data_IF_782889193078
#
_entry.id   IF_782889193078
#
_cell.length_a   1.000
_cell.length_b   1.000
_cell.length_c   1.000
_cell.angle_alpha   90.00
_cell.angle_beta   90.00
_cell.angle_gamma   90.00
#
_symmetry.space_group_name_H-M   'P 1'
#
loop_
_entity.id
_entity.type
_entity.pdbx_description
1 polymer ?
#
# COMPACT_ATOMS: atom_id res chain seq x y z
N UNK A 1 -11.72 -4.10 -16.26
CA UNK A 1 -11.80 -3.93 -15.22
C UNK A 1 -12.79 -4.29 -14.44
N UNK A 2 -12.89 -4.76 -13.48
CA UNK A 2 -13.96 -5.04 -12.62
C UNK A 2 -13.60 -4.99 -11.05
N UNK A 3 -14.43 -4.34 -10.46
CA UNK A 3 -14.52 -3.57 -9.45
C UNK A 3 -15.25 -4.76 -8.05
N UNK A 4 -14.67 -5.57 -7.34
CA UNK A 4 -15.61 -6.48 -6.35
C UNK A 4 -14.83 -6.18 -4.85
N UNK A 5 -16.11 -6.71 -3.98
CA UNK A 5 -15.58 -6.48 -2.68
C UNK A 5 -14.85 -7.88 -2.28
N UNK A 6 -14.18 -7.89 -1.70
CA UNK A 6 -13.21 -9.01 -1.41
C UNK A 6 -14.03 -9.78 -0.54
N UNK A 7 -14.01 -11.16 -0.80
CA UNK A 7 -15.10 -12.21 -0.29
C UNK A 7 -13.71 -13.48 -0.40
N UNK A 8 -14.34 -14.70 0.40
CA UNK A 8 -13.43 -16.21 -0.09
C UNK A 8 -13.01 -16.35 -1.17
N UNK A 9 -14.37 -16.35 -2.13
CA UNK A 9 -14.54 -16.51 -3.22
C UNK A 9 -13.50 -16.06 -4.13
N UNK A 10 -12.94 -14.49 -3.83
CA UNK A 10 -12.03 -13.77 -4.96
C UNK A 10 -10.50 -14.34 -4.76
N UNK A 11 -10.27 -14.36 -3.14
CA UNK A 11 -9.03 -14.60 -2.09
C UNK A 11 -8.65 -15.51 -3.23
N UNK A 12 -9.72 -16.69 -2.88
CA UNK A 12 -9.12 -18.60 -4.21
C UNK A 12 -8.74 -18.01 -5.10
N UNK A 13 -9.50 -16.99 -5.78
CA UNK A 13 -9.60 -17.54 -7.34
C UNK A 13 -8.20 -16.17 -7.74
N UNK A 14 -7.75 -15.91 -7.04
CA UNK A 14 -6.62 -14.51 -7.12
C UNK A 14 -5.28 -15.97 -6.65
N UNK A 15 -5.84 -16.64 -5.85
CA UNK A 15 -4.88 -17.74 -5.48
C UNK A 15 -4.27 -18.68 -6.36
N UNK A 16 -5.50 -18.69 -7.54
CA UNK A 16 -5.42 -19.91 -8.09
C UNK A 16 -5.27 -19.33 -9.77
N UNK A 17 -4.85 -17.69 -9.50
CA UNK A 17 -4.82 -17.13 -10.83
C UNK A 17 -3.08 -16.98 -11.04
N UNK A 18 -2.20 -17.66 -9.93
CA UNK A 18 -0.71 -17.05 -10.13
C UNK A 18 -0.22 -15.70 -9.47
N UNK A 19 -0.83 -14.78 -9.34
CA UNK A 19 -0.69 -13.33 -8.88
C UNK A 19 -0.13 -14.07 -7.22
N UNK A 20 0.89 -13.96 -7.12
CA UNK A 20 1.53 -14.35 -6.08
C UNK A 20 0.81 -14.46 -4.73
N UNK A 21 1.64 -15.72 -3.99
CA UNK A 21 1.41 -16.18 -2.53
C UNK A 21 1.64 -14.97 -1.72
N UNK A 22 2.03 -13.61 -2.07
CA UNK A 22 2.09 -12.58 -0.91
C UNK A 22 1.00 -11.72 -0.95
N UNK A 23 -0.03 -12.25 -0.99
CA UNK A 23 -1.37 -11.41 -1.19
C UNK A 23 -2.29 -11.88 0.45
N UNK A 24 -1.48 -12.09 1.38
CA UNK A 24 -2.36 -11.39 2.64
C UNK A 24 -2.66 -10.14 2.63
N UNK A 25 -1.92 -9.22 2.22
CA UNK A 25 -2.60 -7.62 1.84
C UNK A 25 -4.19 -8.23 1.74
N UNK A 26 -4.42 -8.56 0.17
CA UNK A 26 -5.14 -8.45 -0.50
C UNK A 26 -6.45 -8.90 0.73
N UNK A 27 -6.20 -9.99 1.17
CA UNK A 27 -7.55 -10.46 2.42
C UNK A 27 -8.10 -9.69 2.77
N UNK A 28 -6.49 -8.91 3.56
CA UNK A 28 -6.97 -7.59 4.64
C UNK A 28 -8.19 -6.22 4.08
N UNK A 29 -8.23 -6.07 2.10
CA UNK A 29 -8.91 -5.55 2.06
C UNK A 29 -10.15 -5.40 1.87
N UNK A 30 -11.14 -4.23 1.79
CA UNK A 30 -12.12 -4.22 1.76
C UNK A 30 -13.43 -4.05 0.40
N UNK A 31 -11.85 -3.94 -0.73
CA UNK A 31 -12.38 -4.22 -2.30
C UNK A 31 -11.16 -4.15 -3.30
N UNK A 32 -11.19 -4.52 -4.40
CA UNK A 32 -10.16 -4.61 -5.24
C UNK A 32 -10.66 -4.56 -6.46
N UNK A 33 -9.28 -4.09 -7.43
CA UNK A 33 -9.55 -3.73 -8.66
C UNK A 33 -9.09 -4.84 -9.38
N UNK A 34 -9.94 -5.69 -10.24
CA UNK A 34 -9.30 -6.25 -11.03
C UNK A 34 -8.87 -6.72 -12.57
N UNK A 35 -7.88 -6.90 -13.13
CA UNK A 35 -7.82 -6.89 -14.30
C UNK A 35 -7.95 -8.42 -15.06
N UNK A 36 -8.64 -8.64 -16.10
CA UNK A 36 -9.14 -9.94 -16.66
C UNK A 36 -9.01 -10.00 -18.27
N UNK A 37 -8.01 -10.52 -18.33
CA UNK A 37 -8.06 -11.19 -20.21
C UNK A 37 -8.16 -12.43 -20.63
N UNK A 38 -9.16 -12.52 -21.23
CA UNK A 38 -9.41 -14.23 -21.51
C UNK A 38 -9.90 -15.04 -20.20
N UNK A 39 -10.31 -14.99 -19.97
CA UNK A 39 -10.85 -15.71 -18.34
C UNK A 39 -9.07 -15.95 -17.54
N UNK A 40 -8.10 -14.74 -17.40
CA UNK A 40 -6.92 -14.91 -16.53
C UNK A 40 -7.06 -13.51 -16.12
N UNK A 41 -6.86 -13.81 -14.66
CA UNK A 41 -7.00 -12.18 -13.78
C UNK A 41 -5.03 -12.17 -13.84
N UNK A 42 -4.84 -10.74 -14.53
CA UNK A 42 -3.45 -10.98 -15.27
C UNK A 42 -3.02 -9.40 -14.24
N UNK A 43 -3.78 -9.18 -13.03
CA UNK A 43 -3.43 -8.36 -11.86
C UNK A 43 -4.82 -7.33 -10.82
N UNK A 44 -4.51 -7.38 -9.91
CA UNK A 44 -4.74 -6.83 -9.10
C UNK A 44 -4.92 -5.72 -8.23
N UNK A 45 -5.05 -4.61 -7.92
CA UNK A 45 -5.43 -3.74 -6.63
C UNK A 45 -6.48 -3.35 -5.90
N UNK A 46 -5.88 -3.66 -4.47
CA UNK A 46 -6.55 -3.79 -3.06
C UNK A 46 -6.66 -2.47 -2.53
N UNK A 47 -7.61 -1.79 -1.75
CA UNK A 47 -8.20 -0.58 -0.83
C UNK A 47 -8.01 -1.02 0.55
N UNK A 48 -7.88 -0.70 1.54
CA UNK A 48 -8.08 -1.55 2.76
C UNK A 48 -7.26 -0.35 4.01
N UNK A 49 -7.75 -0.97 5.15
CA UNK A 49 -6.50 -0.49 6.53
C UNK A 49 -6.85 1.08 6.75
N UNK A 50 -6.46 1.49 8.08
CA UNK A 50 -6.26 2.80 8.81
C UNK A 50 -5.98 3.72 7.49
N UNK A 51 -4.96 3.79 7.06
CA UNK A 51 -4.53 5.59 6.61
C UNK A 51 -4.98 4.31 4.72
N UNK A 52 -6.10 3.91 4.30
CA UNK A 52 -5.96 3.61 3.07
C UNK A 52 -4.73 3.66 2.66
N UNK A 53 -4.55 1.85 2.68
CA UNK A 53 -3.28 1.80 2.17
C UNK A 53 -3.83 1.12 1.09
N UNK A 54 -3.13 1.50 -0.13
CA UNK A 54 -3.27 0.45 -1.65
C UNK A 54 -1.99 -0.31 -1.75
N UNK A 55 -2.33 -1.89 -2.16
CA UNK A 55 -1.42 -1.88 -2.56
C UNK A 55 -1.98 -2.77 -4.12
N UNK A 56 -0.55 -3.49 -4.66
CA UNK A 56 -1.20 -3.80 -6.44
C UNK A 56 0.23 -4.93 -6.89
N UNK A 57 -0.89 -6.03 -7.18
CA UNK A 57 0.36 -7.05 -7.45
C UNK A 57 -0.36 -7.71 -9.26
N UNK A 58 0.85 -7.99 -9.90
CA UNK A 58 0.92 -8.37 -10.94
C UNK A 58 1.02 -9.85 -11.95
N UNK A 59 0.31 -10.64 -12.12
CA UNK A 59 0.90 -11.83 -12.69
C UNK A 59 1.80 -11.69 -13.61
N UNK A 60 2.96 -12.33 -13.41
CA UNK A 60 4.23 -12.03 -14.29
C UNK A 60 4.15 -12.16 -15.96
N UNK A 61 3.26 -12.69 -16.60
CA UNK A 61 3.02 -12.88 -17.93
C UNK A 61 2.30 -11.82 -18.10
N UNK A 62 2.24 -10.89 -17.01
CA UNK A 62 1.44 -9.47 -17.73
C UNK A 62 2.33 -8.29 -17.37
N UNK A 63 3.59 -8.83 -16.64
CA UNK A 63 4.10 -7.36 -16.77
C UNK A 63 5.17 -6.56 -17.48
N UNK A 64 5.61 -5.21 -17.72
CA UNK A 64 5.84 -4.64 -18.66
C UNK A 64 4.61 -4.21 -19.67
N UNK A 65 3.09 -4.55 -19.58
CA UNK A 65 2.58 -3.65 -20.86
C UNK A 65 1.21 -2.54 -20.05
N UNK A 66 1.77 -1.65 -19.44
CA UNK A 66 1.20 -1.14 -18.68
C UNK A 66 -0.32 -1.58 -17.99
N UNK A 67 -0.54 -2.61 -17.60
CA UNK A 67 -1.69 -2.95 -16.65
C UNK A 67 -1.34 -2.40 -15.32
N UNK A 68 -0.59 -2.16 -14.63
CA UNK A 68 -0.38 -1.96 -13.40
C UNK A 68 -0.64 -0.53 -13.26
N UNK A 69 -0.03 0.66 -14.71
CA UNK A 69 -0.79 1.84 -14.45
C UNK A 69 -2.08 1.65 -14.65
N UNK A 70 -2.77 0.77 -15.28
CA UNK A 70 -4.42 0.73 -15.60
C UNK A 70 -5.36 0.65 -14.20
N UNK A 71 -4.89 -0.77 -13.71
CA UNK A 71 -5.40 -0.85 -12.62
C UNK A 71 -5.32 0.31 -11.36
N UNK A 72 -4.29 0.74 -11.15
CA UNK A 72 -3.76 1.65 -10.17
C UNK A 72 -4.78 3.08 -10.45
N UNK A 73 -5.00 3.78 -11.96
CA UNK A 73 -5.65 4.53 -12.37
C UNK A 73 -7.19 4.49 -12.15
N UNK A 74 -7.60 3.30 -11.70
CA UNK A 74 -8.65 2.90 -11.54
C UNK A 74 -9.53 2.59 -9.93
N UNK A 75 -8.37 2.26 -9.68
CA UNK A 75 -8.22 1.91 -8.46
C UNK A 75 -8.37 3.76 -7.78
N UNK A 76 -7.63 4.38 -7.98
CA UNK A 76 -7.87 5.87 -7.54
C UNK A 76 -9.29 6.33 -7.76
N UNK A 77 -9.88 6.01 -9.30
CA UNK A 77 -10.63 6.58 -10.10
C UNK A 77 -11.98 6.50 -9.61
N UNK A 78 -11.77 5.25 -8.46
CA UNK A 78 -12.89 4.57 -7.71
C UNK A 78 -12.58 4.99 -6.18
N UNK A 79 -11.61 5.25 -5.89
CA UNK A 79 -11.57 5.96 -4.46
C UNK A 79 -11.90 7.01 -4.44
N UNK A 80 -11.63 7.63 -5.17
CA UNK A 80 -12.64 9.29 -5.54
C UNK A 80 -14.24 8.94 -5.56
N UNK A 81 -14.84 7.71 -6.16
CA UNK A 81 -16.36 7.59 -6.45
C UNK A 81 -16.60 7.18 -5.42
N UNK A 82 -15.73 6.63 -4.61
CA UNK A 82 -16.38 6.27 -2.88
C UNK A 82 -15.96 6.50 -1.64
N UNK A 83 -15.89 8.07 -2.27
CA UNK A 83 -16.05 9.27 -1.45
C UNK A 83 -14.58 9.57 -0.52
N UNK A 84 -13.55 8.34 -0.79
CA UNK A 84 -11.81 8.57 0.00
C UNK A 84 -11.38 9.78 -0.12
N UNK A 85 -10.76 10.56 0.90
CA UNK A 85 -10.25 11.88 0.92
C UNK A 85 -8.77 12.13 0.26
N UNK A 86 -8.23 10.43 0.76
CA UNK A 86 -7.20 10.42 0.48
C UNK A 86 -6.47 8.95 0.27
N UNK A 87 -5.36 8.59 -0.63
CA UNK A 87 -5.15 7.04 -0.25
C UNK A 87 -3.77 6.87 -0.38
N UNK A 88 -3.02 6.29 0.27
CA UNK A 88 -1.78 5.87 0.34
C UNK A 88 -0.87 4.38 0.28
N UNK A 89 0.22 4.65 -0.29
CA UNK A 89 0.85 3.01 -0.98
C UNK A 89 2.25 3.03 0.15
N UNK A 90 2.25 1.90 0.36
CA UNK A 90 3.93 1.27 1.18
C UNK A 90 4.82 0.76 -0.24
N UNK A 91 5.59 0.99 -0.23
CA UNK A 91 6.87 1.59 -1.42
C UNK A 91 8.08 0.87 -0.86
N UNK A 92 8.69 -0.31 -1.22
CA UNK A 92 10.18 -0.16 -1.21
C UNK A 92 10.45 0.46 -2.15
N UNK A 93 11.68 1.40 -1.56
CA UNK A 93 12.61 2.22 -2.56
C UNK A 93 12.77 1.70 -3.47
N UNK A 94 13.90 0.34 -3.47
CA UNK A 94 14.52 -0.52 -4.57
C UNK A 94 13.49 -1.04 -5.51
N UNK A 95 12.50 -1.05 -5.22
CA UNK A 95 11.29 -1.46 -6.45
C UNK A 95 11.27 -0.15 -7.60
N UNK A 96 12.27 -0.04 -8.22
CA UNK A 96 11.98 1.07 -9.36
C UNK A 96 10.81 1.39 -9.89
N UNK A 97 9.94 -0.30 -10.26
CA UNK A 97 9.27 -0.05 -10.98
C UNK A 97 7.59 0.47 -10.27
N UNK A 98 7.74 0.29 -9.37
CA UNK A 98 6.79 0.52 -8.14
C UNK A 98 6.57 2.06 -8.35
N UNK A 99 7.83 2.88 -7.80
CA UNK A 99 8.32 3.78 -7.60
C UNK A 99 8.21 4.71 -8.47
N UNK A 100 8.58 4.24 -9.61
CA UNK A 100 7.74 5.10 -11.23
C UNK A 100 6.03 4.85 -11.37
N UNK A 101 5.61 3.87 -11.49
CA UNK A 101 4.13 3.67 -11.31
C UNK A 101 3.55 4.96 -10.64
N UNK A 102 4.07 5.33 -9.18
CA UNK A 102 3.25 5.82 -8.52
C UNK A 102 3.94 7.20 -8.82
N UNK A 103 4.74 7.47 -8.76
CA UNK A 103 5.30 8.64 -9.34
C UNK A 103 4.49 9.11 -10.65
N UNK A 104 4.31 8.23 -10.89
CA UNK A 104 3.52 9.00 -12.37
C UNK A 104 2.11 9.26 -12.50
N UNK A 105 1.40 8.13 -11.01
CA UNK A 105 0.36 8.70 -10.94
C UNK A 105 0.07 9.91 -9.94
N UNK A 106 1.14 11.11 -9.53
CA UNK A 106 1.17 11.83 -8.69
C UNK A 106 1.01 11.65 -7.52
N UNK A 107 1.46 10.48 -6.96
CA UNK A 107 1.44 10.26 -5.71
C UNK A 107 3.13 11.09 -4.63
N UNK A 108 2.90 11.73 -4.00
CA UNK A 108 3.84 12.75 -3.19
C UNK A 108 4.54 11.33 -2.04
N UNK A 109 5.68 11.94 -2.01
CA UNK A 109 5.87 11.27 -0.82
C UNK A 109 5.81 11.91 0.36
N UNK A 110 6.03 10.72 1.51
CA UNK A 110 5.09 11.34 2.84
C UNK A 110 6.07 11.22 3.93
N UNK A 111 6.69 9.85 4.15
CA UNK A 111 7.84 9.71 5.18
C UNK A 111 8.37 8.33 4.23
N UNK A 112 9.07 7.82 5.61
CA UNK A 112 10.22 6.33 5.67
C UNK A 112 10.08 5.80 6.77
N UNK A 113 9.90 4.59 6.52
CA UNK A 113 10.10 3.38 7.85
C UNK A 113 11.18 2.72 7.73
N UNK A 114 11.91 2.61 8.53
CA UNK A 114 12.84 1.54 8.49
C UNK A 114 12.17 0.69 9.87
N UNK A 115 12.27 -1.06 8.93
CA UNK A 115 11.92 -2.17 9.98
C UNK A 115 13.25 -3.48 10.15
N UNK A 116 13.59 -4.01 11.17
CA UNK A 116 14.09 -4.40 11.33
C UNK A 116 14.71 -5.51 10.45
N UNK A 117 15.69 -6.06 10.35
CA UNK A 117 16.52 -6.69 9.13
C UNK A 117 16.97 -6.26 7.63
N UNK A 118 17.01 -4.85 8.25
CA UNK A 118 17.28 -3.34 6.58
C UNK A 118 15.80 -2.89 5.89
N UNK A 119 14.83 -3.79 6.07
CA UNK A 119 13.52 -3.47 5.57
C UNK A 119 13.46 -2.23 5.67
N UNK A 120 13.12 -1.44 4.30
CA UNK A 120 12.37 -0.03 4.40
C UNK A 120 11.43 0.23 3.20
N UNK A 121 10.45 0.94 3.62
CA UNK A 121 9.29 1.46 2.97
C UNK A 121 9.33 2.86 3.03
N UNK A 122 9.25 3.38 2.06
CA UNK A 122 8.59 4.83 1.84
C UNK A 122 7.10 5.32 1.52
N UNK A 123 6.05 5.48 2.50
CA UNK A 123 4.92 5.94 2.39
C UNK A 123 4.77 7.28 1.47
N UNK A 124 3.81 6.88 0.63
CA UNK A 124 3.53 7.83 -0.75
C UNK A 124 1.93 8.16 -0.10
N UNK A 125 1.38 9.13 -0.70
CA UNK A 125 0.24 9.56 -0.78
C UNK A 125 -0.54 10.62 -1.89
N UNK A 126 -1.32 10.66 -2.30
CA UNK A 126 -2.33 11.11 -2.88
C UNK A 126 -4.16 11.45 -2.32
N UNK A 127 -4.24 13.24 -2.43
CA UNK A 127 -5.17 13.71 -2.06
C UNK A 127 -6.25 13.53 -2.79
N UNK A 128 -7.30 13.76 -2.76
CA UNK A 128 -8.87 13.82 -3.82
C UNK A 128 -9.60 15.59 -3.89
N UNK A 129 -9.55 15.44 -2.18
CA UNK A 129 -10.28 17.21 -1.98
C UNK A 129 -8.90 17.86 -0.94
N UNK A 130 -9.51 19.19 -0.41
CA UNK A 130 -9.01 19.70 0.72
C UNK A 130 -8.85 19.36 1.95
N UNK A 131 -9.46 18.02 2.61
CA UNK A 131 -9.42 17.38 3.54
C UNK A 131 -8.63 16.19 3.79
N UNK A 132 -8.66 15.70 2.40
CA UNK A 132 -7.22 15.10 2.16
C UNK A 132 -6.00 15.50 2.01
N UNK A 133 -5.79 16.83 1.70
CA UNK A 133 -4.99 17.15 1.63
C UNK A 133 -4.58 18.05 2.93
N UNK A 134 -5.18 18.23 4.12
CA UNK A 134 -4.98 18.46 5.40
C UNK A 134 -4.65 17.39 5.97
N UNK A 135 -4.86 16.12 5.78
CA UNK A 135 -4.44 14.92 6.49
C UNK A 135 -3.11 14.15 6.02
N UNK A 136 -3.09 14.43 4.59
CA UNK A 136 -1.23 14.25 3.88
C UNK A 136 -0.75 14.74 4.36
N UNK A 137 -0.78 16.39 4.61
CA UNK A 137 0.06 17.41 5.27
C UNK A 137 0.06 17.13 6.84
N UNK A 138 -0.50 16.08 7.49
CA UNK A 138 -0.57 15.67 8.88
C UNK A 138 0.50 14.81 8.99
N UNK A 139 -0.01 13.78 7.99
CA UNK A 139 1.11 12.41 7.91
C UNK A 139 2.24 12.67 7.79
N UNK A 140 2.85 14.04 7.24
CA UNK A 140 3.92 14.58 6.91
C UNK A 140 4.90 14.71 8.45
N UNK A 141 3.77 15.00 9.32
CA UNK A 141 4.84 14.93 10.69
C UNK A 141 5.67 13.80 11.14
N UNK A 142 5.17 12.53 10.55
CA UNK A 142 6.13 11.61 10.67
C UNK A 142 7.21 11.74 9.53
N UNK A 143 7.68 12.19 9.03
CA UNK A 143 9.18 12.95 7.85
C UNK A 143 9.61 13.70 9.23
N UNK A 144 9.57 13.66 10.57
CA UNK A 144 10.48 14.11 11.51
C UNK A 144 10.59 13.08 12.19
N UNK A 145 12.05 13.05 12.77
CA UNK A 145 12.98 12.03 13.72
C UNK A 145 11.89 11.66 14.95
N UNK A 146 11.04 12.67 15.42
CA UNK A 146 10.27 12.13 16.63
C UNK A 146 9.09 11.54 16.13
N UNK A 147 8.73 12.16 14.47
CA UNK A 147 7.48 12.02 14.39
C UNK A 147 7.74 10.48 13.89
N UNK A 148 8.62 9.62 13.36
CA UNK A 148 8.66 8.85 13.16
C UNK A 148 8.90 7.52 14.03
N UNK A 149 9.46 8.38 15.20
CA UNK A 149 9.82 7.19 16.28
C UNK A 149 8.55 6.89 16.96
N UNK A 150 7.95 7.88 17.18
CA UNK A 150 6.11 7.85 17.37
C UNK A 150 5.64 6.53 16.48
N UNK A 151 5.22 7.41 15.19
CA UNK A 151 5.15 6.02 14.33
C UNK A 151 5.35 5.05 14.67
N UNK A 152 6.90 4.58 14.53
CA UNK A 152 7.33 3.18 15.21
C UNK A 152 6.77 2.61 16.59
N UNK A 153 6.40 3.19 17.48
CA UNK A 153 5.94 2.54 18.89
C UNK A 153 4.57 2.67 18.31
N UNK A 154 3.74 3.57 17.71
CA UNK A 154 2.44 3.09 17.28
C UNK A 154 2.26 1.92 16.30
N UNK A 155 2.75 1.68 15.27
CA UNK A 155 2.70 0.46 14.50
C UNK A 155 2.94 -0.91 15.06
N UNK A 156 3.79 -0.79 16.23
CA UNK A 156 4.53 -1.98 17.38
C UNK A 156 3.03 -2.54 18.04
N UNK A 157 3.09 -1.79 18.69
CA UNK A 157 0.96 -1.53 19.79
C UNK A 157 -0.06 -1.95 18.82
N UNK A 158 -0.34 -1.26 17.53
CA UNK A 158 -1.43 -1.67 16.58
C UNK A 158 -0.90 -3.20 15.84
N UNK A 159 0.09 -3.23 16.08
CA UNK A 159 0.62 -4.91 15.49
C UNK A 159 0.00 -6.01 16.49
N UNK A 160 0.56 -5.50 18.00
CA UNK A 160 0.14 -6.47 18.82
C UNK A 160 -1.07 -6.60 19.07
N UNK A 161 -2.02 -5.24 18.87
CA UNK A 161 -3.33 -5.45 19.45
C UNK A 161 -4.37 -5.22 18.51
N UNK A 162 -4.11 -4.57 17.38
CA UNK A 162 -5.02 -4.75 15.98
C UNK A 162 -5.10 -5.06 14.84
N UNK A 163 -4.40 -6.66 14.67
CA UNK A 163 -3.53 -6.73 13.64
C UNK A 163 -4.65 -6.80 12.28
N UNK A 164 -5.64 -6.38 12.32
CA UNK A 164 -6.41 -6.12 11.41
C UNK A 164 -6.53 -4.73 10.85
N UNK A 165 -6.23 -3.67 11.47
CA UNK A 165 -6.41 -2.54 11.24
C UNK A 165 -4.73 -2.03 10.13
N UNK A 166 -4.16 -2.79 10.32
CA UNK A 166 -2.38 -2.81 9.33
C UNK A 166 -2.74 -3.97 8.45
N UNK A 167 -2.60 -3.27 7.30
CA UNK A 167 -2.42 -4.30 6.52
C UNK A 167 -0.66 -4.87 5.68
N UNK A 168 -0.56 -5.69 7.28
CA UNK A 168 0.99 -6.24 7.04
C UNK A 168 0.85 -7.57 7.01
N UNK A 169 1.31 -8.36 6.28
CA UNK A 169 1.49 -9.56 6.24
C UNK A 169 2.58 -9.61 7.83
N UNK A 170 2.20 -10.59 9.08
CA UNK A 170 2.86 -10.90 10.08
C UNK A 170 4.36 -11.28 9.67
N UNK A 171 4.13 -12.32 8.40
CA UNK A 171 5.70 -12.89 7.93
C UNK A 171 6.55 -12.15 7.36
N UNK A 172 6.22 -10.94 7.01
CA UNK A 172 6.96 -10.49 5.60
C UNK A 172 7.49 -9.33 5.91
N UNK A 173 6.73 -8.42 6.82
CA UNK A 173 6.81 -7.23 7.19
C UNK A 173 7.57 -7.39 8.66
N UNK A 174 8.27 -7.31 9.01
CA UNK A 174 9.22 -7.02 10.75
C UNK A 174 9.07 -5.60 11.22
N UNK A 175 9.39 -5.98 12.94
CA UNK A 175 8.35 -4.86 13.61
C UNK A 175 9.45 -3.55 13.64
N UNK A 176 9.11 -2.37 13.44
CA UNK A 176 9.61 -0.75 12.79
C UNK A 176 10.83 -0.92 13.59
N UNK A 177 12.11 -0.84 13.46
CA UNK A 177 13.47 -0.49 14.01
C UNK A 177 13.49 0.56 14.67
N UNK A 178 12.88 0.54 15.81
CA UNK A 178 13.21 1.94 16.61
C UNK A 178 14.20 2.52 16.98
N UNK A 179 15.37 1.57 17.09
CA UNK A 179 16.96 2.33 17.77
C UNK A 179 17.94 2.34 16.27
N UNK A 180 17.11 1.60 15.20
CA UNK A 180 17.91 2.50 13.87
C UNK A 180 17.45 3.46 13.51
N UNK A 181 16.27 3.91 13.45
CA UNK A 181 15.19 5.19 13.40
C UNK A 181 16.18 6.19 14.34
N UNK A 182 16.80 6.30 15.77
CA UNK A 182 17.15 7.24 16.74
C UNK A 182 18.09 7.51 16.03
N UNK A 183 18.59 6.64 15.39
CA UNK A 183 20.21 6.68 15.34
C UNK A 183 20.56 7.07 13.67
N UNK A 184 19.65 6.91 13.06
CA UNK A 184 20.29 7.20 11.57
C UNK A 184 19.02 7.98 10.98
N UNK A 185 17.89 8.48 10.95
CA UNK A 185 16.99 9.39 10.90
C UNK A 185 17.47 9.97 9.61
N UNK A 186 17.02 10.19 8.44
CA UNK A 186 16.94 10.73 7.62
C UNK A 186 15.61 11.16 6.54
N UNK A 187 15.41 12.66 6.76
CA UNK A 187 14.38 13.39 6.28
C UNK A 187 14.06 13.22 4.85
N UNK A 188 13.26 12.26 3.86
CA UNK A 188 12.93 12.31 2.70
C UNK A 188 12.31 13.24 2.35
#
# INVERSE_FOLDING_TARGET
>A
MKIISVDKNIIKKLRESGISTEMKSLESCDWVVLYEENGIIGGAAGMGGMFNVSGIQLNENFRGRGIGKKIQKELIDESCRRGYSFITVFNDPGNTSSVKLHDSLGYDKLFRIHYSKGIVNDVKGISFDKKGKLLIGFLRIFNTKIGTVALAILLKILKTSFPKLIIYDEDELPSPDIKWIVNNFEKI
#
